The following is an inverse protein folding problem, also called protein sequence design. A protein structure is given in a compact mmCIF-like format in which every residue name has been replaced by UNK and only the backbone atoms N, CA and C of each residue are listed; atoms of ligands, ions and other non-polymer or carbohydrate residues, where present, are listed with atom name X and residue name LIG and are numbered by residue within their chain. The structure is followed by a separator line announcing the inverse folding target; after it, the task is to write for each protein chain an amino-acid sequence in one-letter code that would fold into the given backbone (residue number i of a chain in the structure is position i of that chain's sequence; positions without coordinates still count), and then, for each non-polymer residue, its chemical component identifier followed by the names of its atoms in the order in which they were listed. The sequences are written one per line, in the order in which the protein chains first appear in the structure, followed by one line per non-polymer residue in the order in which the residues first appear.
data_IF_874130926309
#
_entry.id   IF_874130926309
#
_cell.length_a   1.000
_cell.length_b   1.000
_cell.length_c   1.000
_cell.angle_alpha   90.00
_cell.angle_beta   90.00
_cell.angle_gamma   90.00
#
_symmetry.space_group_name_H-M   'P 1'
#
loop_
_entity.id
_entity.type
_entity.pdbx_description
1 polymer ?
#
# COMPACT_ATOMS: atom_id res chain seq x y z
N UNK A 1 -19.65 -20.65 17.84
CA UNK A 1 -18.39 -21.17 17.66
C UNK A 1 -18.34 -22.14 16.93
N UNK A 2 -17.52 -22.79 15.89
CA UNK A 2 -16.81 -23.58 15.20
C UNK A 2 -16.78 -25.01 16.08
N UNK A 3 -16.20 -24.62 16.87
CA UNK A 3 -15.53 -26.12 17.61
C UNK A 3 -14.87 -27.24 17.04
N UNK A 4 -13.60 -28.04 17.87
CA UNK A 4 -13.52 -29.40 17.62
C UNK A 4 -12.74 -30.50 18.83
N UNK A 5 -12.15 -31.03 18.65
CA UNK A 5 -11.69 -31.58 19.52
C UNK A 5 -10.70 -31.04 20.34
N UNK A 6 -10.90 -30.73 21.82
CA UNK A 6 -9.93 -30.25 22.72
C UNK A 6 -9.17 -31.45 23.31
N UNK A 7 -7.73 -30.76 24.00
CA UNK A 7 -7.10 -31.76 25.02
C UNK A 7 -7.42 -32.44 26.10
N UNK A 8 -8.58 -31.89 26.49
CA UNK A 8 -9.39 -33.18 27.77
C UNK A 8 -10.15 -34.00 26.85
N UNK A 9 -10.00 -34.30 25.89
CA UNK A 9 -10.94 -35.62 25.17
C UNK A 9 -12.31 -34.64 25.30
N UNK A 10 -12.92 -33.27 25.22
CA UNK A 10 -13.90 -32.68 24.87
C UNK A 10 -14.43 -32.48 23.49
N UNK A 11 -15.46 -32.17 22.89
CA UNK A 11 -15.72 -32.15 21.66
C UNK A 11 -16.96 -30.76 21.48
N UNK A 12 -15.90 -29.48 21.75
CA UNK A 12 -16.52 -28.43 21.70
C UNK A 12 -17.29 -27.39 20.48
N UNK A 13 -18.13 -26.23 20.40
CA UNK A 13 -18.60 -25.81 19.35
C UNK A 13 -20.08 -26.82 19.00
N UNK A 14 -20.33 -26.33 17.62
CA UNK A 14 -21.01 -26.66 16.64
C UNK A 14 -20.65 -28.36 16.31
N UNK A 15 -19.71 -28.31 16.00
CA UNK A 15 -19.27 -29.36 15.84
C UNK A 15 -19.54 -30.58 17.32
N UNK A 16 -19.05 -30.68 18.18
CA UNK A 16 -19.62 -31.38 19.45
C UNK A 16 -20.93 -31.41 19.58
N UNK A 17 -21.63 -30.46 19.42
CA UNK A 17 -23.56 -30.34 18.71
C UNK A 17 -23.64 -32.04 18.07
N UNK A 18 -22.96 -31.72 16.67
CA UNK A 18 -23.26 -32.98 15.63
C UNK A 18 -22.44 -34.21 16.34
N UNK A 19 -21.38 -34.12 17.29
CA UNK A 19 -20.61 -35.52 17.86
C UNK A 19 -21.90 -36.26 19.11
N UNK A 20 -21.99 -35.31 19.75
CA UNK A 20 -23.10 -35.50 21.10
C UNK A 20 -24.30 -35.77 20.40
N UNK A 21 -25.05 -35.69 18.94
CA UNK A 21 -26.45 -36.02 18.52
C UNK A 21 -27.03 -35.26 18.98
N UNK A 22 -26.52 -33.85 19.90
CA UNK A 22 -27.93 -32.76 19.76
C UNK A 22 -28.59 -32.12 18.84
N UNK A 23 -27.68 -32.16 17.33
CA UNK A 23 -27.97 -31.39 16.22
C UNK A 23 -27.79 -33.06 14.86
N UNK A 24 -28.39 -32.88 14.09
CA UNK A 24 -28.29 -34.34 13.36
C UNK A 24 -27.19 -33.60 11.66
N UNK A 25 -27.19 -32.28 11.96
CA UNK A 25 -26.58 -31.86 10.39
C UNK A 25 -26.42 -30.10 11.11
N UNK A 26 -25.02 -30.35 10.58
CA UNK A 26 -24.31 -28.51 10.79
C UNK A 26 -24.17 -27.85 9.00
N UNK A 27 -25.13 -26.90 8.95
CA UNK A 27 -25.16 -26.00 7.83
C UNK A 27 -24.44 -24.82 7.83
N UNK A 28 -23.39 -24.42 7.53
CA UNK A 28 -22.26 -23.05 8.30
C UNK A 28 -21.26 -23.25 6.81
N UNK A 29 -20.62 -22.07 6.95
CA UNK A 29 -19.07 -21.95 6.88
C UNK A 29 -18.01 -22.88 7.53
N UNK A 30 -17.90 -24.03 7.49
CA UNK A 30 -17.02 -24.20 7.95
C UNK A 30 -15.87 -25.23 7.25
N UNK A 31 -14.20 -24.89 8.01
CA UNK A 31 -13.61 -25.34 7.37
C UNK A 31 -13.00 -26.56 7.34
N UNK A 32 -12.92 -27.80 6.86
CA UNK A 32 -12.75 -29.23 6.78
C UNK A 32 -11.19 -29.08 7.25
N UNK A 33 -10.81 -29.70 8.45
CA UNK A 33 -9.46 -29.75 9.31
C UNK A 33 -9.42 -31.90 9.44
N UNK A 34 -8.09 -32.40 9.57
CA UNK A 34 -8.04 -33.37 9.87
C UNK A 34 -8.54 -33.72 11.38
N UNK A 35 -8.44 -32.70 12.16
CA UNK A 35 -8.92 -33.30 13.64
C UNK A 35 -10.06 -32.71 13.77
N UNK A 36 -10.76 -32.31 13.09
CA UNK A 36 -12.58 -32.35 12.97
C UNK A 36 -13.04 -33.44 12.00
N UNK A 37 -12.56 -33.86 11.36
CA UNK A 37 -12.68 -35.03 10.87
C UNK A 37 -12.56 -36.46 11.24
N UNK A 38 -11.91 -36.60 12.69
CA UNK A 38 -12.14 -37.28 13.20
C UNK A 38 -13.07 -37.62 14.51
N UNK A 39 -13.87 -37.11 14.55
CA UNK A 39 -15.35 -36.44 15.29
C UNK A 39 -16.63 -36.63 14.66
N UNK A 40 -16.21 -35.93 13.15
CA UNK A 40 -17.35 -35.81 12.82
C UNK A 40 -17.07 -36.15 11.24
N UNK A 41 -18.14 -36.72 10.39
CA UNK A 41 -17.97 -37.05 9.28
C UNK A 41 -18.49 -35.78 8.15
N UNK A 42 -17.52 -35.19 7.35
CA UNK A 42 -17.60 -34.08 6.47
C UNK A 42 -18.35 -34.85 5.08
N UNK A 43 -18.97 -33.63 4.35
CA UNK A 43 -19.10 -34.02 2.77
C UNK A 43 -18.07 -33.45 2.16
N UNK A 44 -18.03 -33.95 0.94
CA UNK A 44 -17.11 -33.40 -0.33
C UNK A 44 -17.40 -31.91 0.31
N UNK A 45 -16.15 -31.03 -0.16
CA UNK A 45 -15.95 -29.62 -0.13
C UNK A 45 -16.99 -29.04 -1.30
N UNK A 46 -18.10 -27.82 -0.99
CA UNK A 46 -18.71 -27.25 -2.01
C UNK A 46 -18.24 -25.83 -2.61
N UNK A 47 -17.44 -25.30 -1.62
CA UNK A 47 -16.47 -24.31 -1.79
C UNK A 47 -15.40 -24.32 -1.63
N UNK A 48 -14.36 -23.79 -2.07
CA UNK A 48 -12.73 -23.87 -1.92
C UNK A 48 -12.08 -22.27 -1.82
N UNK A 49 -11.95 -21.63 -0.83
CA UNK A 49 -11.00 -20.40 -0.17
C UNK A 49 -10.08 -20.53 -0.11
N UNK A 50 -9.34 -19.52 -0.31
CA UNK A 50 -7.48 -18.96 0.15
C UNK A 50 -7.53 -18.74 1.26
N UNK A 51 -7.10 -18.70 2.34
CA UNK A 51 -6.63 -17.50 3.44
C UNK A 51 -5.76 -16.46 2.86
N UNK A 52 -6.08 -15.60 2.62
CA UNK A 52 -5.94 -14.41 2.03
C UNK A 52 -5.07 -13.32 3.30
N UNK A 53 -4.06 -11.97 3.49
CA UNK A 53 -3.65 -11.69 4.09
C UNK A 53 -4.00 -10.41 3.47
N UNK A 54 -5.06 -9.57 4.21
CA UNK A 54 -5.99 -8.63 3.95
C UNK A 54 -4.91 -6.92 4.94
N UNK A 55 -4.51 -6.24 4.22
CA UNK A 55 -3.88 -5.00 4.83
C UNK A 55 -4.70 -3.84 4.37
N UNK A 56 -4.53 -3.04 4.92
CA UNK A 56 -5.06 -1.25 5.10
C UNK A 56 -4.78 -0.74 3.21
N UNK A 57 -5.78 -0.51 2.86
CA UNK A 57 -5.46 0.09 1.38
C UNK A 57 -4.17 1.41 1.36
N UNK A 58 -2.95 1.41 1.28
CA UNK A 58 -2.04 2.64 0.95
C UNK A 58 -2.33 4.24 1.21
N UNK A 59 -2.20 4.92 1.89
CA UNK A 59 -2.40 5.66 1.95
C UNK A 59 -2.30 6.33 0.86
N UNK A 60 -3.24 7.55 -0.05
CA UNK A 60 -3.33 8.69 -0.88
C UNK A 60 -1.98 9.66 -0.86
N UNK A 61 -0.57 9.49 -1.32
CA UNK A 61 0.28 10.41 -0.87
C UNK A 61 -0.12 11.67 -1.88
N UNK A 62 0.23 12.90 -1.41
CA UNK A 62 -0.22 14.59 -1.83
C UNK A 62 0.12 14.53 -3.14
N UNK A 63 -0.54 14.72 -4.41
CA UNK A 63 -0.18 15.07 -5.56
C UNK A 63 0.66 15.90 -6.30
N UNK A 64 0.47 16.96 -5.43
CA UNK A 64 0.95 18.34 -5.65
C UNK A 64 2.58 18.50 -5.09
N UNK A 65 3.29 17.85 -4.55
CA UNK A 65 4.56 17.56 -3.85
C UNK A 65 5.61 16.47 -4.83
N UNK A 66 4.48 15.38 -5.82
CA UNK A 66 4.64 14.69 -6.33
C UNK A 66 5.64 15.30 -7.97
N UNK A 67 5.68 16.63 -8.33
CA UNK A 67 6.38 17.45 -9.08
C UNK A 67 7.60 17.79 -8.62
N UNK A 68 8.20 17.72 -7.84
CA UNK A 68 9.57 18.26 -7.02
C UNK A 68 10.06 17.30 -6.74
N UNK A 69 9.31 15.89 -6.10
CA UNK A 69 10.31 14.86 -6.29
C UNK A 69 10.42 13.57 -7.64
N UNK A 70 10.42 14.38 -9.02
CA UNK A 70 11.24 14.34 -10.38
C UNK A 70 12.35 14.06 -10.46
N UNK A 71 12.87 15.33 -9.56
CA UNK A 71 14.68 15.82 -9.31
C UNK A 71 15.01 16.03 -8.28
N UNK A 72 16.21 15.74 -8.40
CA UNK A 72 17.43 15.88 -6.65
C UNK A 72 16.93 16.96 -6.62
N UNK A 73 17.18 17.90 -5.18
CA UNK A 73 16.73 19.21 -4.42
C UNK A 73 18.03 19.94 -4.75
N UNK A 74 19.15 19.67 -5.67
CA UNK A 74 20.38 20.02 -6.53
C UNK A 74 20.28 20.95 -7.63
N UNK A 75 18.90 19.99 -8.60
CA UNK A 75 18.56 20.77 -10.13
C UNK A 75 17.46 21.85 -9.51
N UNK A 76 16.81 21.85 -8.43
CA UNK A 76 16.01 22.95 -8.42
C UNK A 76 16.53 24.24 -7.96
N UNK A 77 17.91 24.05 -6.85
CA UNK A 77 19.07 24.83 -6.35
C UNK A 77 19.74 25.64 -7.75
N UNK A 78 19.93 24.56 -8.92
CA UNK A 78 21.23 24.98 -9.86
C UNK A 78 19.86 26.02 -10.86
N UNK A 79 18.80 25.57 -10.78
CA UNK A 79 17.79 26.36 -11.27
C UNK A 79 17.32 27.63 -11.06
N UNK A 80 17.18 27.66 -9.45
CA UNK A 80 17.12 28.78 -8.69
C UNK A 80 18.29 29.44 -9.16
N UNK A 81 19.62 29.34 -8.93
CA UNK A 81 20.85 30.43 -9.18
C UNK A 81 21.01 30.17 -11.08
N UNK A 82 20.74 29.60 -11.28
CA UNK A 82 20.90 29.88 -13.44
C UNK A 82 19.95 31.41 -13.35
N UNK A 83 18.84 31.28 -12.91
CA UNK A 83 17.59 32.04 -13.17
C UNK A 83 18.24 33.59 -12.16
N UNK A 84 18.83 33.50 -11.34
CA UNK A 84 19.45 34.98 -10.50
C UNK A 84 20.49 35.67 -11.41
N UNK A 85 21.22 34.48 -11.74
CA UNK A 85 22.59 35.03 -12.65
C UNK A 85 22.11 35.30 -14.13
N UNK A 86 21.60 34.75 -14.45
CA UNK A 86 20.72 35.45 -16.18
C UNK A 86 20.76 36.98 -16.18
N UNK A 87 19.97 37.71 -15.10
CA UNK A 87 18.89 39.02 -14.90
C UNK A 87 20.75 39.99 -14.87
N UNK A 88 21.22 39.75 -13.93
CA UNK A 88 22.86 40.45 -13.45
C UNK A 88 23.74 40.21 -14.84
N UNK A 89 24.07 39.37 -14.88
CA UNK A 89 24.55 39.15 -16.51
C UNK A 89 23.66 40.02 -17.66
N UNK A 90 22.78 39.87 -18.38
CA UNK A 90 22.33 40.77 -19.19
C UNK A 90 22.64 42.10 -18.90
N UNK A 91 22.14 42.61 -17.52
CA UNK A 91 21.92 43.75 -17.12
C UNK A 91 23.00 44.61 -17.68
N UNK A 92 24.38 43.83 -16.99
CA UNK A 92 25.89 44.00 -17.33
C UNK A 92 26.49 44.42 -18.64
N UNK A 93 26.15 43.18 -19.68
CA UNK A 93 26.66 43.21 -20.88
C UNK A 93 25.86 43.98 -21.80
N UNK A 94 24.49 44.41 -20.87
CA UNK A 94 23.91 45.32 -21.83
C UNK A 94 24.34 47.31 -21.49
N UNK A 95 25.00 47.32 -20.31
CA UNK A 95 25.59 48.47 -19.52
C UNK A 95 27.09 48.46 -20.57
N UNK A 96 28.08 47.19 -20.66
CA UNK A 96 28.91 47.56 -21.06
C UNK A 96 29.02 48.14 -22.77
N UNK A 97 27.92 47.20 -23.31
CA UNK A 97 27.70 47.91 -24.86
C UNK A 97 27.36 49.42 -25.22
N UNK A 98 26.28 49.89 -23.54
CA UNK A 98 26.06 51.32 -23.64
C UNK A 98 27.39 52.26 -23.53
N UNK A 99 28.20 51.84 -22.68
CA UNK A 99 29.44 52.76 -22.82
C UNK A 99 30.41 52.66 -23.32
N UNK A 100 30.65 51.09 -24.08
CA UNK A 100 31.42 50.94 -25.35
C UNK A 100 31.09 52.09 -26.62
N UNK A 101 29.89 51.93 -26.93
CA UNK A 101 28.79 52.78 -28.23
C UNK A 101 29.59 54.57 -27.56
N UNK A 102 29.41 54.98 -26.24
CA UNK A 102 29.72 55.84 -25.98
C UNK A 102 30.78 56.43 -26.40
N UNK A 103 31.99 55.98 -26.11
CA UNK A 103 33.14 55.99 -26.00
C UNK A 103 33.84 56.20 -27.56
N UNK A 104 33.02 55.20 -28.78
CA UNK A 104 33.51 55.46 -30.12
C UNK A 104 33.36 57.01 -30.48
N UNK A 105 34.50 57.98 -31.21
CA UNK A 105 34.16 58.95 -31.77
C UNK A 105 33.39 58.55 -33.42
N UNK A 106 33.17 59.58 -33.81
CA UNK A 106 32.89 59.92 -35.29
C UNK A 106 34.03 59.40 -36.45
#
# INVERSE_FOLDING_TARGET
KWGGPEADGTVSGIIGMVHRHEAHVAQCEITITEQRETVVDFTTPYYQDATVLVSRAPELKSRVWAIFAAFPPLVWLLIGISTLLIGPIAALISWLMQAYRKDDPP
#
